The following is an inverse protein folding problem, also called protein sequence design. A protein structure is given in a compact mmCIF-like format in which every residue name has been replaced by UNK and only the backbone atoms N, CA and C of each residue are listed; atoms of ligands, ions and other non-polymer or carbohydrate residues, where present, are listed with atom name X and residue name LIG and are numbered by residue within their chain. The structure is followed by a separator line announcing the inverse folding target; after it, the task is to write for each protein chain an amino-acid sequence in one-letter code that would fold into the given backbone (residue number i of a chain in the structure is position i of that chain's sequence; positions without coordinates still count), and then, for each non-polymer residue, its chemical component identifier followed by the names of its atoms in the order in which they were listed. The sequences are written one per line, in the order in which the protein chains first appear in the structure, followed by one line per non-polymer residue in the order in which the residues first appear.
data_IF_261077898104
#
_entry.id   IF_261077898104
#
_cell.length_a   1.000
_cell.length_b   1.000
_cell.length_c   1.000
_cell.angle_alpha   90.00
_cell.angle_beta   90.00
_cell.angle_gamma   90.00
#
_symmetry.space_group_name_H-M   'P 1'
#
loop_
_entity.id
_entity.type
_entity.pdbx_description
1 polymer ?
#
# COMPACT_ATOMS: atom_id res chain seq x y z
N UNK A 1 -0.38 25.34 -18.71
CA UNK A 1 -0.28 25.37 -17.30
C UNK A 1 -1.07 23.87 -16.54
N UNK A 2 -0.20 23.05 -16.55
CA UNK A 2 0.22 21.93 -16.33
C UNK A 2 1.12 20.83 -15.38
N UNK A 3 2.12 21.56 -15.34
CA UNK A 3 3.48 20.66 -14.77
C UNK A 3 3.55 21.36 -13.69
N UNK A 4 3.22 22.40 -13.13
CA UNK A 4 3.52 23.02 -11.92
C UNK A 4 3.03 21.95 -10.79
N UNK A 5 1.78 21.19 -10.52
CA UNK A 5 1.34 20.56 -9.78
C UNK A 5 2.64 18.71 -9.86
N UNK A 6 3.53 18.53 -10.63
CA UNK A 6 4.13 17.80 -11.00
C UNK A 6 5.19 17.61 -10.37
N UNK A 7 6.09 19.04 -9.62
CA UNK A 7 7.05 19.25 -9.03
C UNK A 7 6.61 18.60 -7.66
N UNK A 8 5.61 18.20 -6.92
CA UNK A 8 5.52 17.51 -5.76
C UNK A 8 5.34 16.06 -5.52
N UNK A 9 5.46 15.90 -6.71
CA UNK A 9 5.31 14.05 -7.25
C UNK A 9 6.51 13.64 -7.04
N UNK A 10 7.85 14.07 -6.70
CA UNK A 10 8.88 13.57 -6.07
C UNK A 10 8.78 13.00 -4.76
N UNK A 11 8.16 13.88 -3.96
CA UNK A 11 8.02 13.33 -2.59
C UNK A 11 6.58 12.45 -2.25
N UNK A 12 5.95 11.77 -3.23
CA UNK A 12 4.94 10.49 -3.15
C UNK A 12 5.58 9.38 -3.22
N UNK A 13 5.28 8.16 -2.27
CA UNK A 13 5.56 7.07 -2.21
C UNK A 13 5.26 5.91 -3.12
N UNK A 14 4.26 6.91 -3.63
CA UNK A 14 3.51 5.87 -5.02
C UNK A 14 2.93 7.01 -5.90
N UNK A 15 3.25 6.45 -7.37
CA UNK A 15 2.28 7.30 -8.18
C UNK A 15 1.97 6.50 -9.37
N UNK A 16 0.31 6.43 -9.75
CA UNK A 16 -0.61 6.20 -10.19
C UNK A 16 -1.19 6.90 -11.63
N UNK A 17 -0.81 6.68 -12.20
CA UNK A 17 -0.72 7.41 -13.68
C UNK A 17 -2.71 6.57 -14.33
N UNK A 18 -3.66 7.48 -14.23
CA UNK A 18 -4.91 7.02 -14.68
C UNK A 18 -5.36 7.31 -15.78
N UNK A 19 -4.62 6.82 -16.65
CA UNK A 19 -4.74 6.01 -18.11
C UNK A 19 -5.78 5.37 -18.66
N UNK A 20 -5.92 4.19 -17.97
CA UNK A 20 -7.33 2.87 -18.22
C UNK A 20 -7.35 3.50 -16.69
N UNK A 21 -9.09 3.24 -16.32
CA UNK A 21 -9.35 3.70 -14.82
C UNK A 21 -9.44 2.07 -14.29
N UNK A 22 -9.21 1.26 -15.17
CA UNK A 22 -9.72 -0.50 -14.46
C UNK A 22 -8.56 -0.97 -13.90
N UNK A 23 -7.36 -0.23 -14.56
CA UNK A 23 -6.14 -0.52 -14.44
C UNK A 23 -5.77 0.05 -13.28
N UNK A 24 -5.88 1.46 -13.18
CA UNK A 24 -5.50 2.49 -11.97
C UNK A 24 -6.35 2.08 -10.70
N UNK A 25 -7.88 1.68 -10.97
CA UNK A 25 -7.95 1.23 -9.38
C UNK A 25 -7.30 -0.38 -8.82
N UNK A 26 -6.85 -0.91 -9.92
CA UNK A 26 -6.55 -1.98 -9.62
C UNK A 26 -5.08 -2.07 -8.93
N UNK A 27 -4.56 -0.90 -9.22
CA UNK A 27 -3.33 -0.35 -9.06
C UNK A 27 -3.15 0.34 -7.80
N UNK A 28 -3.92 1.03 -7.46
CA UNK A 28 -4.00 1.78 -6.13
C UNK A 28 -5.05 0.84 -5.14
N UNK A 29 -5.59 -0.31 -5.60
CA UNK A 29 -6.42 -0.95 -4.87
C UNK A 29 -4.97 -1.74 -3.62
N UNK A 30 -4.12 -2.43 -4.91
CA UNK A 30 -3.05 -2.99 -4.83
C UNK A 30 -2.07 -2.55 -3.74
N UNK A 31 -1.81 -1.09 -3.85
CA UNK A 31 -1.11 -0.40 -2.85
C UNK A 31 -1.66 -0.21 -1.66
N UNK A 32 -2.70 -0.08 -1.38
CA UNK A 32 -3.56 0.06 -0.18
C UNK A 32 -2.85 -1.44 0.78
N UNK A 33 -3.73 -2.45 -0.13
CA UNK A 33 -3.28 -4.04 -0.06
C UNK A 33 -2.30 -4.28 0.93
N UNK A 34 -1.00 -3.45 0.02
CA UNK A 34 0.17 -3.97 0.13
C UNK A 34 0.71 -3.57 1.66
N UNK A 35 0.33 -2.16 1.90
CA UNK A 35 0.41 -1.43 3.16
C UNK A 35 -0.18 -2.17 4.43
N UNK A 36 -1.31 -3.15 3.86
CA UNK A 36 -2.20 -3.36 4.97
C UNK A 36 -1.45 -4.68 5.26
N UNK A 37 -1.09 -5.27 4.53
CA UNK A 37 -0.09 -6.78 4.31
C UNK A 37 1.77 -6.34 4.77
N UNK A 38 1.72 -5.57 4.96
CA UNK A 38 3.28 -4.58 5.74
C UNK A 38 3.44 -5.57 7.11
N UNK A 39 4.89 -6.05 7.10
CA UNK A 39 5.02 -7.43 8.45
C UNK A 39 4.83 -6.68 9.59
N UNK A 40 4.74 -5.29 10.05
CA UNK A 40 4.50 -4.71 11.34
C UNK A 40 2.96 -4.42 11.70
N UNK A 41 1.74 -4.31 10.60
CA UNK A 41 0.61 -4.40 10.70
C UNK A 41 0.42 -6.03 11.20
N UNK A 42 0.53 -6.60 10.23
CA UNK A 42 0.35 -7.66 10.30
C UNK A 42 0.60 -8.61 11.51
N UNK A 43 2.01 -8.56 11.80
CA UNK A 43 2.27 -9.04 13.35
C UNK A 43 1.80 -8.43 14.36
N UNK A 44 1.06 -7.38 14.46
CA UNK A 44 0.45 -6.62 15.25
C UNK A 44 -1.28 -7.77 15.33
N UNK A 45 -1.30 -7.85 14.04
CA UNK A 45 -2.90 -8.22 13.91
C UNK A 45 -2.86 -10.28 13.82
N UNK A 46 -1.88 -10.30 13.95
CA UNK A 46 -1.38 -11.99 14.08
C UNK A 46 -0.53 -12.11 15.70
N UNK A 47 -0.47 -11.21 16.31
CA UNK A 47 0.16 -11.47 17.41
C UNK A 47 -0.27 -12.60 18.26
N UNK A 48 -1.47 -12.89 18.83
CA UNK A 48 -2.26 -14.01 19.19
C UNK A 48 -1.80 -15.34 18.31
N UNK A 49 -1.77 -15.62 17.30
CA UNK A 49 -1.93 -16.54 16.54
C UNK A 49 -0.47 -16.94 17.00
N UNK A 50 0.65 -16.09 16.66
CA UNK A 50 1.61 -16.12 16.69
C UNK A 50 2.21 -16.44 17.65
N UNK A 51 1.77 -16.05 18.62
CA UNK A 51 2.41 -16.52 19.61
C UNK A 51 1.93 -18.05 20.50
N UNK A 52 0.34 -18.39 19.95
CA UNK A 52 -0.16 -19.56 20.15
C UNK A 52 0.53 -20.73 19.37
N UNK A 53 1.21 -20.50 18.21
CA UNK A 53 2.10 -21.15 17.61
C UNK A 53 3.57 -21.14 18.43
N UNK A 54 4.14 -20.44 18.59
CA UNK A 54 5.25 -20.22 19.11
C UNK A 54 5.33 -20.98 20.61
N UNK A 55 4.51 -20.59 21.16
CA UNK A 55 4.18 -20.66 22.92
C UNK A 55 4.05 -22.62 22.76
N UNK A 56 3.84 -23.40 21.75
CA UNK A 56 3.63 -24.58 22.25
C UNK A 56 4.81 -25.42 22.58
#
# INVERSE_FOLDING_TARGET
QAVAEISHVKEADYIVVNDDFDVALAELRTIIVSQRLGAEVQSQRLESMLSALLGG
#
